data_IF_215788397746
#
_entry.id   IF_215788397746
#
_cell.length_a   1.000
_cell.length_b   1.000
_cell.length_c   1.000
_cell.angle_alpha   90.00
_cell.angle_beta   90.00
_cell.angle_gamma   90.00
#
_symmetry.space_group_name_H-M   'P 1'
#
loop_
_entity.id
_entity.type
_entity.pdbx_description
1 polymer ?
#
# COMPACT_ATOMS: atom_id res chain seq x y z
N UNK A 1 31.20 18.10 -34.04
CA UNK A 1 30.68 18.34 -32.63
C UNK A 1 29.41 17.01 -32.68
N UNK A 2 30.35 16.14 -31.63
CA UNK A 2 29.27 14.86 -31.39
C UNK A 2 28.15 15.56 -30.67
N UNK A 3 27.41 15.84 -30.74
CA UNK A 3 25.69 16.14 -29.95
C UNK A 3 25.34 15.13 -28.78
N UNK A 4 25.61 14.98 -27.90
CA UNK A 4 24.99 14.10 -26.82
C UNK A 4 23.57 14.49 -26.68
N UNK A 5 22.86 13.49 -27.39
CA UNK A 5 21.39 13.81 -26.82
C UNK A 5 20.88 13.21 -25.38
N UNK A 6 20.55 13.94 -24.87
CA UNK A 6 20.17 13.24 -22.75
C UNK A 6 18.65 13.11 -23.11
N UNK A 7 18.67 11.62 -23.28
CA UNK A 7 17.18 11.05 -23.33
C UNK A 7 16.86 10.90 -21.74
N UNK A 8 15.75 11.98 -21.22
CA UNK A 8 15.26 12.32 -20.35
C UNK A 8 14.49 11.14 -20.15
N UNK A 9 14.62 9.87 -19.39
CA UNK A 9 13.76 8.48 -19.59
C UNK A 9 12.68 8.87 -17.90
N UNK A 10 11.79 9.46 -18.38
CA UNK A 10 10.57 9.85 -17.66
C UNK A 10 10.30 8.55 -17.01
N UNK A 11 10.87 8.15 -15.87
CA UNK A 11 10.68 6.44 -15.11
C UNK A 11 8.75 6.89 -14.70
N UNK A 12 8.35 6.47 -15.45
CA UNK A 12 6.55 6.19 -15.49
C UNK A 12 6.48 5.60 -14.05
N UNK A 13 5.93 5.84 -13.01
CA UNK A 13 5.33 5.23 -12.11
C UNK A 13 3.29 4.33 -12.04
N UNK A 14 3.21 3.26 -12.14
CA UNK A 14 2.23 3.29 -11.87
C UNK A 14 1.38 3.83 -10.41
N UNK A 15 0.00 4.29 -10.67
CA UNK A 15 -0.31 4.63 -9.34
C UNK A 15 -2.65 4.88 -9.74
N UNK A 16 -2.55 5.04 -8.51
CA UNK A 16 -3.94 4.38 -8.65
C UNK A 16 -4.64 5.59 -7.70
N UNK A 17 -5.68 6.62 -7.64
CA UNK A 17 -6.33 7.43 -6.73
C UNK A 17 -7.07 7.15 -6.24
N UNK A 18 -7.26 7.29 -4.95
CA UNK A 18 -8.23 6.94 -3.68
C UNK A 18 -9.54 7.48 -3.71
N UNK A 19 -10.75 7.36 -3.35
CA UNK A 19 -12.17 8.47 -3.48
C UNK A 19 -12.18 9.70 -2.34
N UNK A 20 -10.88 9.66 -1.45
CA UNK A 20 -10.61 10.71 -0.16
C UNK A 20 -9.39 11.36 -1.10
N UNK A 21 -8.77 11.29 -2.05
CA UNK A 21 -7.92 12.18 -2.87
C UNK A 21 -6.30 11.77 -2.38
N UNK A 22 -6.36 10.63 -1.48
CA UNK A 22 -4.87 9.51 -1.47
C UNK A 22 -4.36 9.03 -2.69
N UNK A 23 -3.35 8.88 -3.21
CA UNK A 23 -2.60 8.61 -4.19
C UNK A 23 -1.48 8.09 -4.05
N UNK A 24 -1.95 6.07 -3.90
CA UNK A 24 -0.65 5.20 -4.18
C UNK A 24 0.09 5.14 -5.29
N UNK A 25 1.55 5.27 -5.62
CA UNK A 25 1.95 4.75 -6.63
C UNK A 25 2.94 3.63 -6.15
N UNK A 26 3.60 3.35 -7.22
CA UNK A 26 4.96 2.09 -7.19
C UNK A 26 5.27 1.71 -8.35
N UNK A 27 6.84 1.79 -8.31
CA UNK A 27 7.77 0.71 -9.41
C UNK A 27 8.02 -0.24 -8.86
N UNK A 28 7.60 -0.91 -10.12
CA UNK A 28 8.40 -2.80 -9.88
C UNK A 28 9.90 -2.54 -10.58
N UNK A 29 10.58 -3.16 -9.64
CA UNK A 29 12.04 -3.40 -10.39
C UNK A 29 12.14 -5.27 -9.93
N UNK A 30 13.53 -4.69 -10.44
CA UNK A 30 13.63 -6.67 -10.65
C UNK A 30 13.69 -7.53 -9.60
N UNK A 31 13.61 -7.21 -8.12
CA UNK A 31 13.65 -7.46 -7.25
C UNK A 31 12.70 -7.50 -6.06
N UNK A 32 12.00 -6.26 -6.62
CA UNK A 32 11.35 -5.28 -5.51
C UNK A 32 9.71 -4.76 -5.70
N UNK A 33 9.64 -4.03 -5.26
CA UNK A 33 8.30 -3.24 -5.50
C UNK A 33 8.51 -2.01 -4.69
N UNK A 34 8.70 -0.65 -5.21
CA UNK A 34 9.14 0.66 -4.60
C UNK A 34 7.41 1.62 -4.34
N UNK A 35 7.14 1.00 -3.28
CA UNK A 35 5.42 1.94 -3.04
C UNK A 35 5.52 3.17 -2.61
N UNK A 36 4.82 4.04 -2.40
CA UNK A 36 4.33 4.96 -1.71
C UNK A 36 2.57 5.82 -1.93
N UNK A 37 2.72 6.66 -0.49
CA UNK A 37 1.24 6.76 -0.93
C UNK A 37 1.28 8.68 -0.42
N UNK A 38 0.58 9.24 -0.86
CA UNK A 38 0.38 10.53 -0.64
C UNK A 38 -1.13 10.79 0.33
N UNK A 39 -0.70 11.69 1.11
CA UNK A 39 -2.49 11.61 2.13
C UNK A 39 -2.53 13.25 2.60
N UNK A 40 -3.42 14.15 2.33
CA UNK A 40 -4.47 14.91 2.52
C UNK A 40 -3.94 15.32 3.68
N UNK A 41 -3.74 16.77 3.62
CA UNK A 41 -3.19 17.73 5.36
C UNK A 41 -3.94 17.20 6.60
N UNK A 42 -5.69 17.12 6.08
CA UNK A 42 -6.24 16.62 7.22
C UNK A 42 -6.31 15.45 7.74
N UNK A 43 -5.58 14.42 6.76
CA UNK A 43 -5.43 13.30 7.91
C UNK A 43 -3.93 13.31 8.12
N UNK A 44 -3.02 14.02 8.16
CA UNK A 44 -1.62 14.19 8.47
C UNK A 44 -1.85 14.61 9.84
N UNK A 45 -2.86 15.74 9.76
CA UNK A 45 -3.06 16.51 11.61
C UNK A 45 -3.96 15.92 12.21
N UNK A 46 -4.72 15.04 11.86
CA UNK A 46 -5.68 14.77 12.90
C UNK A 46 -5.65 13.10 12.83
N UNK A 47 -4.92 12.10 12.13
CA UNK A 47 -4.48 10.94 12.22
C UNK A 47 -3.32 10.32 12.79
N UNK A 48 -3.45 9.25 13.49
CA UNK A 48 -2.30 9.17 13.95
C UNK A 48 -1.24 7.63 13.63
N UNK A 49 -2.24 6.87 12.58
CA UNK A 49 -1.37 6.32 11.30
C UNK A 49 -2.08 5.95 10.38
N UNK A 50 -1.63 5.37 8.81
CA UNK A 50 -2.03 5.27 7.48
C UNK A 50 -1.60 3.83 7.43
N UNK A 51 -2.49 3.03 7.06
CA UNK A 51 -2.29 1.64 5.91
C UNK A 51 -2.33 1.97 4.32
N UNK A 52 -1.53 0.88 4.22
CA UNK A 52 -1.57 0.49 2.57
C UNK A 52 -1.52 -1.08 2.69
N UNK A 53 -2.83 -1.89 2.29
CA UNK A 53 -3.23 -3.01 2.05
C UNK A 53 -3.10 -3.62 0.85
N UNK A 54 -2.24 -4.02 0.00
CA UNK A 54 -2.54 -5.21 -1.38
C UNK A 54 -3.61 -6.46 -1.07
N UNK A 55 -4.15 -6.69 -1.97
CA UNK A 55 -4.64 -7.83 -1.99
C UNK A 55 -4.92 -8.36 -3.25
N UNK A 56 -4.46 -10.35 -3.52
CA UNK A 56 -4.54 -11.24 -4.62
C UNK A 56 -5.73 -11.30 -5.26
N UNK A 57 -7.13 -11.24 -4.53
CA UNK A 57 -8.17 -11.25 -4.43
C UNK A 57 -9.35 -10.35 -3.85
N UNK A 58 -10.15 -9.78 -4.78
CA UNK A 58 -11.53 -9.30 -4.26
C UNK A 58 -11.91 -9.95 -2.94
N UNK A 59 -12.40 -9.20 -1.86
CA UNK A 59 -13.18 -9.43 -0.81
C UNK A 59 -14.71 -9.62 -1.41
N UNK A 60 -15.34 -10.42 -2.38
CA UNK A 60 -16.64 -10.63 -2.36
C UNK A 60 -17.35 -10.97 -1.58
N UNK A 61 -17.99 -10.00 -0.14
CA UNK A 61 -18.68 -10.10 0.61
C UNK A 61 -19.85 -11.18 0.95
N UNK A 62 -20.35 -12.07 -0.42
CA UNK A 62 -20.82 -12.81 -0.75
C UNK A 62 -20.81 -13.80 -0.54
N UNK A 63 -19.66 -15.16 -0.50
CA UNK A 63 -19.72 -15.92 0.09
C UNK A 63 -18.60 -16.66 1.29
N UNK A 64 -18.96 -16.83 2.37
CA UNK A 64 -18.90 -17.27 3.28
C UNK A 64 -17.61 -17.09 4.25
N UNK A 65 -17.77 -17.34 5.85
CA UNK A 65 -17.29 -16.65 6.97
C UNK A 65 -15.99 -17.69 6.56
N UNK A 66 -15.66 -18.64 5.49
CA UNK A 66 -14.46 -19.89 5.41
C UNK A 66 -13.15 -19.66 4.67
N UNK A 67 -13.43 -17.83 4.43
CA UNK A 67 -12.33 -17.59 3.12
C UNK A 67 -12.23 -15.78 3.15
N UNK A 68 -11.29 -15.44 4.44
CA UNK A 68 -10.63 -14.11 4.13
C UNK A 68 -9.76 -14.20 3.34
N UNK A 69 -9.66 -12.89 2.27
CA UNK A 69 -8.67 -12.50 1.58
C UNK A 69 -7.31 -12.40 2.26
N UNK A 70 -6.48 -12.90 1.63
CA UNK A 70 -4.96 -12.70 2.30
C UNK A 70 -4.31 -11.14 1.61
N UNK A 71 -4.30 -10.04 2.86
CA UNK A 71 -3.66 -8.79 2.48
C UNK A 71 -2.28 -8.26 3.34
N UNK A 72 -1.54 -8.57 2.30
CA UNK A 72 -0.10 -7.88 2.90
C UNK A 72 -0.30 -6.68 3.15
N UNK A 73 -0.13 -6.23 4.58
CA UNK A 73 -0.78 -4.82 5.17
C UNK A 73 0.62 -4.30 6.00
N UNK A 74 0.91 -2.92 5.21
CA UNK A 74 2.01 -2.03 5.27
C UNK A 74 1.83 -0.89 6.37
N UNK A 75 1.54 -0.52 7.40
CA UNK A 75 1.13 0.12 8.69
C UNK A 75 2.69 1.28 8.61
N UNK A 76 2.70 2.30 8.52
CA UNK A 76 3.15 3.71 9.19
C UNK A 76 2.29 4.84 10.33
N UNK A 77 3.03 4.56 11.30
CA UNK A 77 2.44 5.46 12.05
C UNK A 77 2.82 7.17 12.05
N UNK A 78 2.06 8.09 12.30
CA UNK A 78 2.74 9.36 11.51
C UNK A 78 3.79 10.36 12.34
N UNK A 79 3.90 9.02 13.39
CA UNK A 79 5.44 9.75 14.61
C UNK A 79 6.60 9.02 14.34
N UNK A 80 6.05 8.25 13.07
CA UNK A 80 7.60 7.56 12.53
C UNK A 80 8.00 6.40 12.38
N UNK A 81 7.25 5.53 13.07
CA UNK A 81 7.60 3.95 12.88
C UNK A 81 6.51 3.59 11.98
N UNK A 82 6.91 1.85 11.40
CA UNK A 82 6.58 1.46 10.23
C UNK A 82 6.62 0.05 10.87
N UNK A 83 5.11 -0.52 10.64
CA UNK A 83 4.77 -2.39 11.19
C UNK A 83 4.50 -2.54 10.00
N UNK A 84 4.67 -4.14 9.59
CA UNK A 84 4.19 -5.18 8.77
C UNK A 84 3.19 -5.86 9.70
N UNK A 85 1.74 -6.07 8.57
CA UNK A 85 0.69 -6.85 9.02
C UNK A 85 0.32 -7.20 8.28
N UNK A 86 -0.82 -8.36 8.25
CA UNK A 86 -1.07 -9.43 7.24
C UNK A 86 -3.08 -9.73 7.55
N UNK A 87 -4.01 -9.74 6.65
CA UNK A 87 -5.39 -10.80 7.52
C UNK A 87 -4.52 -12.52 6.22
N UNK A 88 -5.34 -13.03 6.92
CA UNK A 88 -4.83 -14.47 6.09
C UNK A 88 -5.87 -15.61 7.14
N UNK A 89 -5.62 -16.92 7.14
CA UNK A 89 -6.03 -17.93 7.61
C UNK A 89 -6.74 -18.01 8.63
N UNK A 90 -8.12 -17.49 8.28
CA UNK A 90 -9.28 -16.90 8.96
C UNK A 90 -9.56 -16.11 9.94
N UNK A 91 -7.99 -15.26 9.75
CA UNK A 91 -8.08 -14.17 10.96
C UNK A 91 -8.54 -12.81 9.89
N UNK A 92 -9.45 -12.86 10.39
CA UNK A 92 -10.43 -11.50 10.18
C UNK A 92 -10.08 -10.24 10.66
N UNK A 93 -8.85 -10.00 11.74
CA UNK A 93 -8.31 -9.25 12.41
C UNK A 93 -7.02 -8.84 12.03
N UNK A 94 -6.27 -7.69 11.05
CA UNK A 94 -5.18 -7.63 10.75
C UNK A 94 -4.28 -7.53 11.86
N UNK A 95 -3.12 -8.58 11.97
CA UNK A 95 -2.01 -8.37 12.65
C UNK A 95 -0.78 -8.64 12.20
N UNK A 96 0.40 -8.11 13.45
CA UNK A 96 1.75 -7.97 13.07
C UNK A 96 2.18 -9.37 12.28
N UNK A 97 2.85 -9.25 11.57
CA UNK A 97 3.28 -10.79 10.42
C UNK A 97 4.39 -10.98 11.52
N UNK A 98 5.28 -10.53 11.99
CA UNK A 98 6.24 -10.54 12.52
C UNK A 98 5.78 -11.38 14.19
N UNK A 99 4.78 -11.06 14.81
CA UNK A 99 4.29 -11.25 16.18
C UNK A 99 2.94 -12.90 15.51
N UNK A 100 3.39 -13.39 14.15
CA UNK A 100 2.42 -14.50 13.78
C UNK A 100 3.35 -15.34 12.80
N UNK A 101 4.81 -14.91 13.70
CA UNK A 101 5.86 -15.71 12.90
C UNK A 101 6.44 -15.37 11.44
N UNK A 102 5.99 -14.03 10.99
CA UNK A 102 6.12 -14.12 9.46
C UNK A 102 7.46 -13.25 9.77
N UNK A 103 8.19 -12.57 8.44
CA UNK A 103 9.00 -11.62 8.33
C UNK A 103 8.36 -10.24 8.49
N UNK A 104 9.09 -8.95 8.64
CA UNK A 104 9.14 -7.84 8.61
C UNK A 104 10.37 -7.63 7.02
N UNK A 105 9.86 -7.25 5.84
CA UNK A 105 9.87 -6.88 4.64
C UNK A 105 10.05 -5.90 4.18
N UNK A 106 9.44 -4.99 5.51
CA UNK A 106 9.29 -3.64 4.38
C UNK A 106 10.99 -2.70 4.68
N UNK A 107 11.15 -2.27 3.90
CA UNK A 107 12.21 -1.50 3.55
C UNK A 107 12.35 -0.12 3.34
N UNK A 108 13.69 0.73 3.47
CA UNK A 108 13.81 1.67 2.63
C UNK A 108 12.46 3.00 2.91
N UNK A 109 12.45 3.14 4.29
CA UNK A 109 10.78 3.61 4.59
C UNK A 109 11.70 5.42 4.84
N UNK A 110 10.57 5.89 4.32
CA UNK A 110 11.30 7.64 3.98
C UNK A 110 9.86 8.73 3.90
N UNK A 111 9.47 9.23 4.93
CA UNK A 111 8.69 10.80 5.12
C UNK A 111 8.90 11.87 4.42
N UNK A 112 8.39 12.23 3.94
CA UNK A 112 8.58 13.82 2.94
C UNK A 112 7.66 14.71 3.38
N UNK A 113 7.58 15.10 4.53
CA UNK A 113 7.27 16.12 4.67
C UNK A 113 6.44 17.11 4.03
N UNK A 114 7.00 17.64 2.75
CA UNK A 114 6.41 18.79 2.27
C UNK A 114 5.57 18.25 1.07
N UNK A 115 5.59 16.99 0.95
CA UNK A 115 4.35 16.80 0.04
C UNK A 115 3.59 15.45 0.40
N UNK A 116 3.57 15.30 2.42
CA UNK A 116 2.74 14.55 2.75
C UNK A 116 2.80 12.88 2.50
N UNK A 117 4.14 12.54 1.89
CA UNK A 117 3.85 11.51 0.96
C UNK A 117 5.21 10.25 1.91
N UNK A 118 4.58 9.37 1.97
CA UNK A 118 5.25 8.11 2.75
C UNK A 118 5.68 7.10 1.84
N UNK A 119 6.59 6.84 1.51
CA UNK A 119 7.51 5.50 0.30
C UNK A 119 8.17 4.43 1.14
N UNK A 120 7.67 3.40 0.81
CA UNK A 120 8.60 1.60 1.29
C UNK A 120 9.11 1.30 -0.19
N UNK A 121 9.48 0.32 0.76
CA UNK A 121 9.86 -1.20 -0.60
C UNK A 121 9.37 -2.58 0.35
N UNK A 122 8.96 -3.09 -0.81
CA UNK A 122 8.83 -4.78 -0.69
C UNK A 122 9.38 -5.98 -1.35
N UNK A 123 9.93 -6.83 -0.93
CA UNK A 123 10.70 -7.95 -1.91
C UNK A 123 9.19 -8.21 -2.88
N UNK A 124 9.54 -9.22 -4.12
CA UNK A 124 8.39 -9.38 -4.82
C UNK A 124 7.98 -10.85 -4.29
N UNK A 125 8.74 -11.17 -3.39
CA UNK A 125 8.69 -12.33 -3.30
C UNK A 125 9.62 -12.93 -1.69
N UNK A 126 9.01 -12.80 -0.66
CA UNK A 126 9.51 -12.78 0.69
C UNK A 126 9.68 -14.96 0.59
N UNK A 127 8.97 -15.49 0.61
CA UNK A 127 8.87 -16.90 0.63
C UNK A 127 8.28 -17.16 2.07
N UNK A 128 7.52 -15.96 2.43
CA UNK A 128 6.99 -16.21 3.82
C UNK A 128 5.19 -16.55 3.46
N UNK A 129 4.65 -17.24 3.91
CA UNK A 129 2.80 -17.29 3.27
C UNK A 129 2.00 -16.46 3.76
N UNK A 130 2.32 -15.62 4.38
CA UNK A 130 1.88 -14.27 5.07
C UNK A 130 1.62 -12.88 3.99
N UNK A 131 2.88 -13.31 3.06
CA UNK A 131 2.85 -12.42 2.12
C UNK A 131 2.36 -12.41 0.90
N UNK A 132 2.14 -11.54 -0.13
CA UNK A 132 1.79 -11.55 -1.05
C UNK A 132 3.11 -11.51 -2.23
N UNK A 133 3.05 -12.62 -3.21
CA UNK A 133 4.29 -12.57 -4.00
C UNK A 133 3.59 -11.77 -5.31
N UNK A 134 4.43 -10.51 -5.19
CA UNK A 134 4.28 -9.62 -6.39
C UNK A 134 4.68 -10.28 -7.77
N UNK A 135 4.20 -9.03 -8.59
CA UNK A 135 4.24 -10.05 -10.18
C UNK A 135 4.13 -8.73 -10.76
N UNK A 136 4.93 -8.40 -11.69
CA UNK A 136 4.96 -7.29 -12.87
C UNK A 136 3.29 -7.43 -13.54
N UNK A 137 2.64 -6.66 -13.76
CA UNK A 137 1.29 -7.00 -14.44
C UNK A 137 0.34 -7.43 -14.10
N UNK A 138 0.58 -8.14 -12.81
CA UNK A 138 -0.01 -8.87 -11.72
C UNK A 138 -1.61 -8.06 -11.61
N UNK A 139 -2.79 -8.50 -11.53
CA UNK A 139 -3.95 -8.25 -10.63
C UNK A 139 -4.47 -8.12 -9.24
N UNK A 140 -4.21 -6.80 -8.70
CA UNK A 140 -4.63 -6.73 -7.17
C UNK A 140 -5.44 -5.62 -6.77
N UNK A 141 -5.79 -5.71 -5.35
CA UNK A 141 -6.57 -4.68 -5.11
C UNK A 141 -5.82 -3.89 -4.25
N UNK A 142 -5.90 -2.41 -3.87
CA UNK A 142 -4.98 -1.32 -3.01
C UNK A 142 -6.55 -1.37 -2.56
N UNK A 143 -5.75 -1.19 -0.86
CA UNK A 143 -6.67 -0.59 0.40
C UNK A 143 -5.90 0.10 1.06
N UNK A 144 -6.66 1.45 1.36
CA UNK A 144 -6.09 2.27 2.12
C UNK A 144 -6.92 2.78 3.83
N UNK A 145 -6.39 2.99 4.71
CA UNK A 145 -6.28 3.31 5.99
C UNK A 145 -6.12 4.51 6.66
N UNK A 146 -6.69 5.46 7.35
CA UNK A 146 -6.20 5.88 8.30
C UNK A 146 -6.72 5.74 9.96
N UNK A 147 -6.02 5.82 11.12
CA UNK A 147 -7.08 5.92 12.11
C UNK A 147 -6.38 6.52 13.44
N UNK A 148 -6.72 6.84 14.35
CA UNK A 148 -6.47 7.24 15.89
C UNK A 148 -5.68 6.13 16.33
N UNK A 149 -5.01 6.29 17.52
CA UNK A 149 -4.46 5.84 18.67
C UNK A 149 -5.45 6.07 19.97
N UNK A 150 -5.52 5.34 20.64
CA UNK A 150 -5.85 5.55 21.98
C UNK A 150 -4.74 4.65 23.37
N UNK A 151 -5.40 4.65 24.30
CA UNK A 151 -4.44 4.05 25.94
C UNK A 151 -4.85 2.18 25.64
N UNK A 152 -5.87 2.37 24.66
CA UNK A 152 -5.88 0.72 24.30
C UNK A 152 -5.38 0.18 23.27
N UNK A 153 -5.06 0.91 22.33
CA UNK A 153 -4.70 0.62 21.17
C UNK A 153 -5.28 1.30 19.92
N UNK A 154 -4.94 0.95 18.52
CA UNK A 154 -5.85 1.63 17.79
C UNK A 154 -7.19 1.40 17.62
N UNK A 155 -8.09 2.50 17.44
CA UNK A 155 -9.48 3.10 17.93
C UNK A 155 -9.93 2.76 16.68
N UNK A 156 -9.86 3.20 15.51
CA UNK A 156 -10.28 2.70 14.28
C UNK A 156 -9.72 1.32 13.59
N UNK A 157 -10.32 -0.09 14.17
CA UNK A 157 -9.34 -1.07 13.80
C UNK A 157 -9.66 -1.27 12.24
N UNK A 158 -8.16 -1.95 11.51
CA UNK A 158 -7.81 -1.47 9.64
C UNK A 158 -9.60 -2.66 9.21
N UNK A 159 -10.03 -2.21 9.49
CA UNK A 159 -11.83 -3.07 8.86
C UNK A 159 -12.46 -2.67 8.13
N UNK A 160 -12.46 -1.31 7.94
CA UNK A 160 -13.31 -0.77 6.73
C UNK A 160 -12.17 0.13 6.21
N UNK A 161 -11.24 -0.54 5.77
CA UNK A 161 -10.86 -0.25 4.22
C UNK A 161 -11.34 -0.15 3.59
N UNK A 162 -10.64 1.23 3.16
CA UNK A 162 -11.04 2.32 1.65
C UNK A 162 -10.37 1.09 0.79
N UNK A 163 -11.42 0.19 -0.13
CA UNK A 163 -11.08 -0.43 -1.23
C UNK A 163 -10.76 0.55 -2.28
N UNK A 164 -9.82 0.09 -3.61
CA UNK A 164 -10.23 0.35 -4.91
C UNK A 164 -11.52 -0.49 -5.74
N UNK A 165 -12.21 -0.03 -6.21
CA UNK A 165 -13.72 -0.27 -6.58
C UNK A 165 -12.93 -1.07 -7.77
N UNK A 166 -12.24 -1.34 -8.05
CA UNK A 166 -11.87 -2.47 -9.59
C UNK A 166 -9.84 -2.96 -9.37
N UNK A 167 -9.80 -3.74 -9.90
CA UNK A 167 -8.57 -4.50 -9.66
C UNK A 167 -7.67 -3.29 -10.37
N UNK A 168 -5.92 -3.17 -10.12
CA UNK A 168 -5.19 -2.76 -10.25
C UNK A 168 -4.37 -3.46 -10.52
N UNK A 169 -3.95 -2.89 -12.16
CA UNK A 169 -2.22 -4.05 -12.80
C UNK A 169 -1.67 -3.05 -12.43
N UNK A 170 -0.51 -3.95 -11.09
CA UNK A 170 1.17 -3.72 -10.79
C UNK A 170 2.06 -3.68 -12.18
N UNK A 171 1.41 -2.34 -12.69
CA UNK A 171 2.73 -2.03 -13.84
C UNK A 171 3.44 -0.55 -13.38
N UNK A 172 4.38 -0.11 -13.97
CA UNK A 172 5.31 1.09 -14.23
C UNK A 172 4.20 2.31 -14.96
N UNK A 173 3.45 1.72 -15.54
CA UNK A 173 2.61 2.68 -16.52
C UNK A 173 1.16 2.95 -16.38
N UNK A 174 0.35 2.07 -15.47
CA UNK A 174 -1.08 1.76 -14.67
C UNK A 174 -1.34 3.62 -14.25
N UNK A 175 -2.71 4.05 -14.15
CA UNK A 175 -2.83 5.13 -13.69
C UNK A 175 -4.60 4.92 -14.06
N UNK A 176 -5.01 4.45 -12.70
CA UNK A 176 -5.99 3.93 -12.60
C UNK A 176 -6.91 5.17 -11.66
N UNK A 177 -8.30 5.82 -11.81
CA UNK A 177 -9.10 6.72 -10.95
C UNK A 177 -8.03 7.93 -11.31
N UNK A 178 -7.08 8.62 -11.43
CA UNK A 178 -6.34 9.83 -11.56
C UNK A 178 -6.35 10.51 -12.64
N UNK A 179 -7.38 11.57 -12.29
CA UNK A 179 -7.09 12.72 -13.12
C UNK A 179 -6.13 13.64 -12.87
N UNK A 180 -5.50 13.47 -14.39
CA UNK A 180 -4.19 14.16 -14.30
C UNK A 180 -4.44 16.37 -14.57
N UNK A 181 -6.03 16.29 -14.74
CA UNK A 181 -6.65 17.70 -15.09
C UNK A 181 -6.69 18.38 -13.79
N UNK A 182 -5.58 19.00 -14.02
CA UNK A 182 -5.61 20.41 -12.79
C UNK A 182 -6.29 21.58 -13.49
N UNK A 183 -7.32 21.56 -12.61
CA UNK A 183 -8.32 22.77 -13.58
C UNK A 183 -7.85 24.38 -13.23
#
# INVERSE_FOLDING_TARGET
>A
MLGLFLVLVTTHAGQVCMSNGWVVEWTVGDTKVDFSITIDEDTKNNKDWISVGIENNHWVAAFSDTEVPMTDITLYYIDGNTEDWYTGDLQITPASDVSKGGTDDITNELWDDSKNKFSWSKLLDTKDSKDIVYSLGGEYYVLCNSGLVDDDGMIEAPYMLKETLEAVILSNDFSGGCTTEVY
#
